data_IF_695553594744
#
_entry.id   IF_695553594744
#
_cell.length_a   1.000
_cell.length_b   1.000
_cell.length_c   1.000
_cell.angle_alpha   90.00
_cell.angle_beta   90.00
_cell.angle_gamma   90.00
#
_symmetry.space_group_name_H-M   'P 1'
#
loop_
_entity.id
_entity.type
_entity.pdbx_description
1 polymer ?
#
# COMPACT_ATOMS: atom_id res chain seq x y z
N UNK A 1 -9.85 -42.43 -36.20
CA UNK A 1 -10.01 -44.18 -35.53
C UNK A 1 -10.34 -43.89 -33.94
N UNK A 2 -11.82 -44.38 -33.49
CA UNK A 2 -11.52 -44.39 -31.80
C UNK A 2 -11.43 -45.19 -30.88
N UNK A 3 -10.72 -44.72 -29.47
CA UNK A 3 -10.87 -46.25 -29.01
C UNK A 3 -11.15 -45.60 -27.62
N UNK A 4 -12.54 -45.71 -27.26
CA UNK A 4 -12.97 -45.98 -25.73
C UNK A 4 -12.42 -46.90 -24.59
N UNK A 5 -13.20 -46.61 -23.59
CA UNK A 5 -12.54 -46.28 -22.54
C UNK A 5 -12.57 -48.15 -21.75
N UNK A 6 -11.98 -48.00 -20.47
CA UNK A 6 -11.79 -49.43 -19.70
C UNK A 6 -12.37 -49.44 -18.23
N UNK A 7 -13.34 -49.71 -18.19
CA UNK A 7 -14.53 -49.97 -17.19
C UNK A 7 -14.16 -51.13 -16.07
N UNK A 8 -13.51 -50.55 -14.79
CA UNK A 8 -13.58 -52.14 -13.88
C UNK A 8 -14.75 -51.51 -12.69
N UNK A 9 -15.39 -52.50 -12.98
CA UNK A 9 -16.83 -52.99 -12.05
C UNK A 9 -16.06 -54.28 -11.05
N UNK A 10 -16.11 -53.98 -9.74
CA UNK A 10 -16.18 -55.23 -8.91
C UNK A 10 -17.12 -54.86 -7.64
N UNK A 11 -17.64 -56.38 -7.68
CA UNK A 11 -18.97 -56.29 -7.22
C UNK A 11 -19.26 -56.74 -5.75
N UNK A 12 -20.37 -55.89 -5.24
CA UNK A 12 -20.85 -56.25 -3.85
C UNK A 12 -20.27 -57.36 -2.62
N UNK A 13 -20.63 -56.78 -1.69
CA UNK A 13 -20.43 -57.89 -0.32
C UNK A 13 -21.83 -57.22 0.80
N UNK A 14 -22.57 -58.40 0.99
CA UNK A 14 -23.73 -57.88 1.41
C UNK A 14 -24.04 -57.71 3.39
N UNK A 15 -24.81 -56.61 3.49
CA UNK A 15 -25.64 -57.07 4.94
C UNK A 15 -25.17 -57.89 6.08
N UNK A 16 -25.08 -56.74 7.19
CA UNK A 16 -25.85 -57.83 8.41
C UNK A 16 -26.16 -56.08 8.85
N UNK A 17 -27.25 -55.81 10.36
CA UNK A 17 -27.47 -54.74 11.10
C UNK A 17 -27.35 -55.78 12.53
N UNK A 18 -26.94 -54.86 13.35
CA UNK A 18 -27.29 -54.54 14.61
C UNK A 18 -26.92 -53.63 15.57
N UNK A 19 -27.56 -52.80 15.53
CA UNK A 19 -28.81 -53.18 16.73
C UNK A 19 -28.07 -52.44 18.17
N UNK A 20 -28.19 -51.30 18.74
CA UNK A 20 -27.99 -50.71 19.77
C UNK A 20 -26.77 -49.76 19.95
N UNK A 21 -26.30 -48.98 20.83
CA UNK A 21 -27.04 -47.98 21.53
C UNK A 21 -27.23 -46.68 21.30
N UNK A 22 -29.01 -45.95 21.83
CA UNK A 22 -29.04 -44.73 22.43
C UNK A 22 -27.85 -44.38 23.49
N UNK A 23 -26.90 -43.40 23.03
CA UNK A 23 -26.45 -42.55 23.45
C UNK A 23 -27.11 -41.19 23.99
N UNK A 24 -27.40 -40.97 25.03
CA UNK A 24 -28.29 -39.63 24.89
C UNK A 24 -26.94 -38.79 24.52
N UNK A 25 -27.59 -37.71 23.62
CA UNK A 25 -27.19 -36.76 22.86
C UNK A 25 -27.68 -35.24 24.46
N UNK A 26 -26.51 -35.55 25.17
CA UNK A 26 -26.86 -34.32 26.01
C UNK A 26 -25.94 -33.17 25.39
N UNK A 27 -26.63 -32.97 24.35
CA UNK A 27 -26.10 -31.46 24.10
C UNK A 27 -25.87 -30.97 24.84
N UNK A 28 -24.43 -30.53 25.25
CA UNK A 28 -24.50 -29.76 25.74
C UNK A 28 -24.21 -28.43 25.59
N UNK A 29 -24.65 -27.28 25.53
CA UNK A 29 -24.82 -26.30 25.08
C UNK A 29 -23.56 -25.73 25.82
N UNK A 30 -22.40 -25.87 24.97
CA UNK A 30 -21.48 -25.17 24.87
C UNK A 30 -22.20 -23.97 24.11
N UNK A 31 -22.79 -22.58 25.56
CA UNK A 31 -23.06 -21.35 25.06
C UNK A 31 -21.77 -21.06 24.88
N UNK A 32 -20.95 -20.99 23.65
CA UNK A 32 -19.77 -20.29 23.40
C UNK A 32 -19.86 -19.11 23.87
N UNK A 33 -19.34 -19.10 24.92
CA UNK A 33 -19.20 -17.77 25.43
C UNK A 33 -17.65 -17.07 24.66
N UNK A 34 -18.48 -16.97 23.63
CA UNK A 34 -17.81 -16.02 22.54
C UNK A 34 -17.72 -14.64 23.74
N UNK A 35 -16.29 -14.81 23.48
CA UNK A 35 -15.98 -13.11 24.45
C UNK A 35 -15.68 -11.86 23.24
N UNK A 36 -16.82 -11.06 23.67
CA UNK A 36 -16.60 -9.44 23.34
C UNK A 36 -15.45 -9.64 22.50
N UNK A 37 -15.72 -9.57 21.32
CA UNK A 37 -14.52 -9.15 20.18
C UNK A 37 -13.74 -8.21 20.70
N UNK A 38 -14.52 -6.70 21.18
CA UNK A 38 -13.65 -5.56 21.51
C UNK A 38 -12.72 -5.94 22.97
N UNK A 39 -13.04 -6.57 23.60
CA UNK A 39 -12.87 -7.44 24.46
C UNK A 39 -11.49 -8.50 24.09
N UNK A 40 -11.80 -9.24 23.40
CA UNK A 40 -10.64 -10.07 23.02
C UNK A 40 -9.64 -9.51 22.34
N UNK A 41 -10.06 -8.11 21.61
CA UNK A 41 -8.75 -7.18 20.77
C UNK A 41 -8.42 -6.52 21.85
N UNK A 42 -8.31 -6.18 22.48
CA UNK A 42 -7.60 -5.36 24.10
C UNK A 42 -6.96 -6.16 25.12
N UNK A 43 -7.30 -7.37 25.31
CA UNK A 43 -6.57 -8.86 25.84
C UNK A 43 -5.44 -8.94 24.56
N UNK A 44 -5.60 -9.20 23.79
CA UNK A 44 -4.45 -9.19 22.23
C UNK A 44 -3.57 -8.12 22.61
N UNK A 45 -4.01 -6.97 22.58
CA UNK A 45 -2.69 -5.97 22.56
C UNK A 45 -2.35 -6.26 24.35
N UNK A 46 -3.13 -6.35 25.40
CA UNK A 46 -2.67 -6.40 26.82
C UNK A 46 -1.43 -7.82 26.86
N UNK A 47 -1.73 -8.75 26.37
CA UNK A 47 -0.75 -10.17 26.46
C UNK A 47 0.23 -10.04 25.49
N UNK A 48 0.05 -9.30 24.72
CA UNK A 48 1.48 -9.46 23.46
C UNK A 48 0.89 -10.22 21.99
N UNK A 49 -0.31 -10.83 22.29
CA UNK A 49 -0.54 -11.71 21.36
C UNK A 49 -1.06 -10.91 19.91
N UNK A 50 -1.64 -10.05 19.84
CA UNK A 50 -1.35 -9.11 18.63
C UNK A 50 -0.41 -8.29 18.11
N UNK A 51 1.04 -7.89 18.87
CA UNK A 51 2.14 -7.35 18.18
C UNK A 51 2.62 -8.74 18.05
N UNK A 52 2.49 -10.25 18.04
CA UNK A 52 3.59 -10.97 17.42
C UNK A 52 2.88 -11.37 16.89
N UNK A 53 1.28 -11.63 16.55
CA UNK A 53 0.76 -11.58 14.69
C UNK A 53 1.23 -10.86 13.95
N UNK A 54 0.64 -9.42 14.75
CA UNK A 54 0.76 -8.32 13.33
C UNK A 54 2.60 -8.44 12.80
N UNK A 55 3.81 -8.69 13.93
CA UNK A 55 4.86 -8.53 13.42
C UNK A 55 5.16 -9.76 12.41
N UNK A 56 4.70 -10.76 12.55
CA UNK A 56 4.51 -12.22 12.43
C UNK A 56 3.65 -11.95 9.98
N UNK A 57 2.99 -11.12 10.12
CA UNK A 57 2.31 -10.48 9.23
C UNK A 57 3.32 -9.41 8.52
N UNK A 58 3.94 -8.85 9.52
CA UNK A 58 4.48 -6.96 8.63
C UNK A 58 5.99 -6.89 8.85
N UNK A 59 6.57 -8.21 9.20
CA UNK A 59 7.85 -7.71 9.66
C UNK A 59 8.73 -8.44 8.39
N UNK A 60 9.94 -7.16 7.91
CA UNK A 60 10.29 -7.88 6.63
C UNK A 60 10.00 -7.40 6.04
N UNK A 61 8.54 -7.28 5.66
CA UNK A 61 7.61 -6.90 4.17
C UNK A 61 9.20 -5.56 3.61
N UNK A 62 9.03 -5.44 2.41
CA UNK A 62 9.77 -4.09 1.87
C UNK A 62 8.12 -2.96 1.76
N UNK A 63 9.12 -2.24 2.07
CA UNK A 63 8.57 -0.85 1.93
C UNK A 63 9.05 -0.07 0.84
N UNK A 64 8.26 0.23 0.24
CA UNK A 64 8.31 0.64 -1.53
C UNK A 64 7.40 1.85 -1.68
N UNK A 65 7.82 3.09 -2.57
CA UNK A 65 7.55 4.46 -2.81
C UNK A 65 7.22 4.47 -4.39
N UNK A 66 6.34 4.48 -5.08
CA UNK A 66 6.07 4.87 -6.53
C UNK A 66 7.20 5.72 -6.90
N UNK A 67 7.79 5.20 -8.34
CA UNK A 67 8.75 6.27 -9.26
C UNK A 67 8.32 6.94 -9.82
N UNK A 68 8.14 8.05 -9.60
CA UNK A 68 7.37 9.36 -10.54
C UNK A 68 5.49 9.44 -11.00
N UNK A 69 4.99 9.46 -12.08
CA UNK A 69 3.84 9.18 -12.21
C UNK A 69 3.79 7.33 -12.19
N UNK A 70 4.67 6.68 -11.87
CA UNK A 70 4.83 5.45 -11.55
C UNK A 70 4.16 4.52 -12.62
N UNK A 71 4.48 4.59 -13.93
CA UNK A 71 4.25 3.85 -15.37
C UNK A 71 5.71 3.54 -15.70
N UNK A 72 6.50 2.53 -16.30
CA UNK A 72 7.34 2.27 -16.66
C UNK A 72 7.02 1.53 -18.10
N UNK A 73 7.61 1.79 -18.98
CA UNK A 73 8.37 2.76 -19.20
C UNK A 73 7.79 4.84 -19.31
N UNK A 74 8.26 4.78 -18.54
CA UNK A 74 7.73 6.65 -18.65
C UNK A 74 8.83 7.34 -20.21
N UNK A 75 8.21 8.34 -20.66
CA UNK A 75 8.94 9.37 -21.65
C UNK A 75 8.57 10.58 -20.93
N UNK A 76 9.93 10.88 -20.89
CA UNK A 76 10.26 12.21 -20.80
C UNK A 76 10.52 13.23 -21.74
N UNK A 77 9.43 14.45 -22.23
CA UNK A 77 9.29 14.63 -23.42
C UNK A 77 10.44 16.22 -23.74
N UNK A 78 11.31 16.81 -22.51
CA UNK A 78 12.28 16.99 -23.03
C UNK A 78 13.47 16.91 -22.56
N UNK A 79 14.93 17.04 -22.81
CA UNK A 79 15.77 17.69 -22.08
C UNK A 79 16.43 18.53 -20.73
N UNK A 80 15.41 19.10 -20.57
CA UNK A 80 15.12 20.16 -19.28
C UNK A 80 14.50 19.03 -18.23
N UNK A 81 13.64 17.83 -18.43
CA UNK A 81 13.48 17.20 -17.57
C UNK A 81 14.63 16.01 -16.86
N UNK A 82 15.57 15.97 -17.21
CA UNK A 82 16.68 15.04 -17.57
C UNK A 82 17.54 15.85 -16.53
N UNK A 83 17.70 17.03 -16.67
CA UNK A 83 18.23 18.29 -15.68
C UNK A 83 17.96 18.28 -14.12
N UNK A 84 16.97 17.47 -14.03
CA UNK A 84 16.18 18.16 -12.53
C UNK A 84 16.55 16.77 -11.48
N UNK A 85 16.69 17.77 -10.32
CA UNK A 85 18.42 17.03 -9.56
C UNK A 85 17.48 15.65 -8.77
N UNK A 86 15.98 15.76 -9.24
CA UNK A 86 15.46 13.94 -8.62
C UNK A 86 15.35 13.03 -9.85
N UNK A 87 15.81 13.34 -10.87
CA UNK A 87 15.83 12.49 -12.34
C UNK A 87 17.53 12.46 -11.93
N UNK A 88 17.99 13.65 -11.78
CA UNK A 88 19.63 13.20 -11.67
C UNK A 88 20.42 12.26 -10.47
N UNK A 89 19.47 12.27 -9.34
CA UNK A 89 19.58 11.78 -8.39
C UNK A 89 19.37 10.34 -8.39
N UNK A 90 18.15 9.75 -9.06
CA UNK A 90 17.84 8.23 -9.73
C UNK A 90 18.91 7.84 -10.64
N UNK A 91 19.50 8.70 -11.59
CA UNK A 91 19.84 8.27 -12.50
C UNK A 91 21.70 7.84 -12.07
N UNK A 92 22.14 8.91 -10.76
CA UNK A 92 23.78 8.72 -10.53
C UNK A 92 23.81 7.38 -9.28
N UNK A 93 22.66 7.25 -9.03
CA UNK A 93 22.03 6.41 -7.67
C UNK A 93 22.11 4.83 -8.59
N UNK A 94 22.36 5.07 -9.96
CA UNK A 94 22.22 4.13 -11.10
C UNK A 94 20.41 3.47 -10.93
N UNK A 95 19.62 4.02 -10.41
CA UNK A 95 18.12 3.19 -10.11
C UNK A 95 17.37 3.43 -11.32
N UNK A 96 17.61 3.99 -11.95
CA UNK A 96 16.85 4.52 -13.55
C UNK A 96 18.30 4.33 -14.75
N UNK A 97 17.84 3.75 -15.88
CA UNK A 97 18.79 4.05 -16.57
C UNK A 97 18.17 5.07 -17.84
N UNK A 98 18.62 5.83 -18.57
CA UNK A 98 17.97 6.37 -19.52
C UNK A 98 18.45 5.41 -21.57
N UNK A 99 17.13 4.88 -21.97
CA UNK A 99 17.59 5.09 -23.04
C UNK A 99 17.17 6.01 -24.22
N UNK A 100 17.93 6.37 -25.61
CA UNK A 100 16.83 7.23 -26.62
C UNK A 100 15.89 6.06 -27.05
N UNK A 101 14.63 6.96 -27.53
CA UNK A 101 13.80 6.91 -27.85
C UNK A 101 12.88 7.34 -29.53
N UNK A 102 14.13 7.40 -30.08
CA UNK A 102 13.78 7.78 -31.88
C UNK A 102 14.54 7.13 -33.16
N UNK A 103 13.62 7.13 -33.90
CA UNK A 103 13.72 7.61 -35.54
C UNK A 103 12.38 8.62 -35.70
N UNK A 104 13.36 10.02 -35.79
CA UNK A 104 12.52 11.13 -36.78
C UNK A 104 11.52 11.67 -35.93
N UNK A 105 12.43 13.39 -35.75
CA UNK A 105 11.29 14.72 -35.65
C UNK A 105 11.84 15.72 -34.05
N UNK A 106 13.12 16.18 -34.83
CA UNK A 106 13.64 17.44 -33.88
C UNK A 106 13.88 17.67 -32.80
N UNK A 107 13.08 16.57 -31.58
CA UNK A 107 13.12 16.14 -30.21
C UNK A 107 13.69 15.10 -29.50
N UNK A 108 14.67 14.61 -29.03
CA UNK A 108 14.73 13.57 -28.64
C UNK A 108 14.24 13.33 -27.44
N UNK A 109 13.24 12.32 -27.32
CA UNK A 109 12.76 11.61 -26.42
C UNK A 109 13.45 10.35 -25.63
N UNK A 110 13.57 10.23 -24.29
CA UNK A 110 13.94 9.23 -23.62
C UNK A 110 13.18 8.41 -22.84
N UNK A 111 13.44 7.40 -22.94
CA UNK A 111 12.58 6.38 -22.66
C UNK A 111 13.41 5.78 -21.04
N UNK A 112 12.66 5.86 -19.62
CA UNK A 112 13.61 5.46 -18.64
C UNK A 112 13.05 4.20 -17.62
N UNK A 113 13.58 3.44 -17.82
CA UNK A 113 13.77 2.11 -16.98
C UNK A 113 14.31 1.75 -15.98
N UNK A 114 13.96 0.99 -15.12
CA UNK A 114 15.02 0.74 -13.62
C UNK A 114 16.16 -0.46 -14.23
N UNK A 115 16.91 -0.18 -13.69
CA UNK A 115 18.66 -0.93 -14.17
C UNK A 115 18.87 -1.90 -13.61
N UNK A 116 19.48 -3.06 -14.22
CA UNK A 116 19.22 -4.41 -14.32
C UNK A 116 19.93 -4.72 -12.87
N UNK A 117 20.48 -3.68 -11.89
CA UNK A 117 20.82 -3.70 -10.54
C UNK A 117 20.28 -3.28 -9.44
N UNK A 118 19.49 -2.96 -10.28
CA UNK A 118 17.82 -2.77 -9.05
C UNK A 118 17.22 -3.61 -8.83
N UNK A 119 16.55 -4.72 -9.75
CA UNK A 119 15.58 -5.15 -10.07
C UNK A 119 15.24 -5.87 -8.71
N UNK A 120 15.65 -6.21 -8.08
CA UNK A 120 15.73 -6.86 -6.55
C UNK A 120 15.06 -6.31 -5.79
N UNK A 121 15.48 -4.82 -5.71
CA UNK A 121 14.46 -3.55 -5.19
C UNK A 121 13.39 -3.20 -5.75
N UNK A 122 13.22 -3.41 -6.62
CA UNK A 122 11.97 -3.33 -7.40
C UNK A 122 10.58 -3.42 -7.41
N UNK A 123 9.45 -3.15 -7.27
CA UNK A 123 8.36 -3.75 -7.32
C UNK A 123 7.80 -3.43 -8.81
N UNK A 124 7.97 -4.58 -9.79
CA UNK A 124 6.64 -4.22 -10.88
C UNK A 124 5.35 -4.61 -10.81
N UNK A 125 4.43 -4.18 -11.34
CA UNK A 125 3.39 -4.45 -11.37
C UNK A 125 2.24 -4.25 -12.55
N UNK A 126 1.82 -5.20 -13.52
CA UNK A 126 1.54 -4.75 -14.65
C UNK A 126 0.36 -4.19 -14.50
N UNK A 127 0.37 -3.12 -15.23
CA UNK A 127 -1.09 -1.77 -16.06
C UNK A 127 -1.56 -1.97 -16.47
N UNK A 128 -0.99 -2.37 -17.75
CA UNK A 128 -1.80 -3.06 -18.99
C UNK A 128 -0.25 -3.76 -19.56
N UNK A 129 -0.95 -3.97 -20.92
CA UNK A 129 -0.22 -4.83 -21.98
C UNK A 129 0.96 -3.95 -22.01
N UNK A 130 1.16 -2.99 -22.20
CA UNK A 130 2.64 -2.36 -22.43
C UNK A 130 3.08 -1.44 -21.20
N UNK A 131 2.80 -1.32 -20.18
CA UNK A 131 2.76 -0.33 -19.19
C UNK A 131 2.98 -1.53 -17.94
N UNK A 132 3.58 -0.87 -16.84
CA UNK A 132 3.62 -1.69 -15.55
C UNK A 132 4.08 -0.27 -14.41
N UNK A 133 3.23 -0.35 -13.29
CA UNK A 133 4.01 0.22 -11.99
C UNK A 133 5.31 -0.02 -11.78
N UNK A 134 6.16 1.11 -11.76
CA UNK A 134 7.34 0.82 -10.95
C UNK A 134 7.66 1.95 -9.49
N UNK A 135 7.71 0.63 -8.75
CA UNK A 135 7.89 1.16 -7.30
C UNK A 135 9.45 0.48 -6.66
N UNK A 136 9.93 1.82 -6.00
CA UNK A 136 11.31 1.69 -5.52
C UNK A 136 11.21 1.07 -4.11
N UNK A 137 12.14 -0.12 -3.48
CA UNK A 137 11.75 -0.41 -2.40
C UNK A 137 12.86 0.00 -1.82
N UNK A 138 12.85 0.59 -0.37
CA UNK A 138 13.91 1.89 0.37
C UNK A 138 13.94 1.05 1.68
N UNK A 139 13.35 0.10 2.29
CA UNK A 139 13.60 -0.64 3.57
C UNK A 139 12.98 -1.52 3.81
N UNK A 140 13.14 -2.30 4.84
CA UNK A 140 11.71 -3.31 5.66
C UNK A 140 11.22 -2.79 6.79
N UNK A 141 9.54 -3.24 6.65
CA UNK A 141 9.33 -2.67 7.97
C UNK A 141 9.46 -3.58 9.11
N UNK A 142 9.66 -2.87 10.09
CA UNK A 142 10.09 -3.91 11.85
C UNK A 142 8.65 -3.21 12.45
N UNK A 143 7.78 -3.64 12.95
CA UNK A 143 6.50 -3.06 13.75
C UNK A 143 7.40 -3.00 15.50
N UNK A 144 6.47 -1.80 15.96
CA UNK A 144 7.38 -1.18 17.14
C UNK A 144 6.55 -1.02 18.43
N UNK A 145 5.17 -1.12 17.75
CA UNK A 145 3.94 -0.94 18.82
C UNK A 145 2.49 -1.80 17.96
N UNK A 146 1.50 -1.59 19.04
CA UNK A 146 0.12 -2.38 18.89
C UNK A 146 -1.16 -1.52 19.51
N UNK A 147 -1.93 -1.17 18.96
CA UNK A 147 -2.85 -0.40 20.16
C UNK A 147 -4.55 -1.20 19.35
N UNK A 148 -5.50 -0.97 19.93
CA UNK A 148 -7.30 -0.88 19.32
C UNK A 148 -7.33 0.56 18.99
N UNK A 149 -7.89 0.61 17.59
CA UNK A 149 -8.17 1.63 17.43
C UNK A 149 -9.85 1.87 18.03
N UNK A 150 -10.12 2.56 18.61
CA UNK A 150 -11.34 2.91 19.25
C UNK A 150 -12.42 3.92 18.82
N UNK A 151 -12.06 4.75 17.73
CA UNK A 151 -12.95 5.02 17.21
C UNK A 151 -13.31 4.06 15.67
N UNK A 152 -12.65 3.07 15.31
CA UNK A 152 -13.39 2.27 14.20
C UNK A 152 -13.77 1.03 14.63
N UNK A 153 -13.70 1.09 16.37
CA UNK A 153 -14.00 -0.53 17.05
C UNK A 153 -15.43 0.40 17.64
N UNK A 154 -15.08 1.28 17.81
CA UNK A 154 -16.78 2.03 18.31
C UNK A 154 -17.97 1.82 17.45
N UNK A 155 -17.38 2.20 15.91
CA UNK A 155 -18.85 2.07 14.77
C UNK A 155 -18.97 0.47 13.96
N UNK A 156 -18.49 -0.04 13.81
CA UNK A 156 -18.15 -1.36 13.87
C UNK A 156 -18.43 -2.85 14.95
N UNK A 157 -18.99 -4.04 14.34
CA UNK A 157 -18.95 -4.99 15.19
C UNK A 157 -18.08 -5.96 14.85
N UNK A 158 -16.69 -5.57 14.15
CA UNK A 158 -15.37 -5.60 14.23
C UNK A 158 -14.69 -5.24 14.92
N UNK A 159 -13.53 -5.47 16.01
CA UNK A 159 -12.77 -4.60 16.32
C UNK A 159 -11.59 -4.24 15.38
N UNK A 160 -10.77 -3.31 15.64
CA UNK A 160 -9.54 -2.90 14.63
C UNK A 160 -8.60 -2.41 15.63
N UNK A 161 -7.22 -3.16 15.05
CA UNK A 161 -5.66 -2.53 15.82
C UNK A 161 -5.18 -1.67 14.55
N UNK A 162 -4.52 -1.11 15.27
CA UNK A 162 -3.23 -0.07 14.62
C UNK A 162 -2.21 -0.41 15.06
N UNK A 163 -1.64 -0.11 14.16
CA UNK A 163 0.36 -0.93 14.10
C UNK A 163 1.25 0.83 13.83
N UNK A 164 2.40 0.60 14.35
CA UNK A 164 3.22 1.54 14.33
C UNK A 164 4.85 0.67 13.60
N UNK A 165 5.36 1.35 13.16
CA UNK A 165 6.67 0.38 12.52
C UNK A 165 7.69 1.27 12.56
N UNK A 166 8.76 1.38 12.03
CA UNK A 166 10.44 1.65 11.82
C UNK A 166 10.62 0.95 10.38
N UNK A 167 11.24 1.61 9.49
CA UNK A 167 12.22 1.08 8.41
C UNK A 167 13.23 0.80 8.72
N UNK A 168 13.80 -0.16 8.45
CA UNK A 168 14.91 -1.04 8.81
C UNK A 168 16.05 -1.36 7.71
N UNK A 169 17.43 -1.51 7.52
CA UNK A 169 18.11 -2.19 6.65
C UNK A 169 17.81 -1.31 5.07
N UNK A 170 17.91 0.24 5.09
CA UNK A 170 17.69 0.80 3.99
C UNK A 170 18.93 0.33 3.21
N UNK A 171 18.91 0.27 1.55
CA UNK A 171 19.51 -0.50 0.78
C UNK A 171 20.66 1.14 0.41
N UNK A 172 21.68 0.56 -0.06
CA UNK A 172 23.25 1.70 0.17
C UNK A 172 22.57 2.68 -1.12
N UNK A 173 21.99 2.75 -2.11
CA UNK A 173 21.23 4.19 -2.98
C UNK A 173 20.71 5.03 -1.61
N UNK A 174 20.14 4.62 -1.17
CA UNK A 174 19.47 5.88 -0.11
C UNK A 174 20.51 6.59 0.51
N UNK A 175 21.15 6.93 0.12
CA UNK A 175 22.18 7.81 0.61
C UNK A 175 21.89 9.48 1.24
N UNK A 176 22.86 10.34 2.22
CA UNK A 176 22.52 11.69 1.93
C UNK A 176 21.76 12.38 1.32
N UNK A 177 22.53 12.40 0.03
CA UNK A 177 22.09 13.20 -0.93
C UNK A 177 20.56 12.52 -1.74
N UNK A 178 19.96 11.26 -1.77
CA UNK A 178 19.18 11.01 -2.21
C UNK A 178 17.52 11.35 -0.97
N UNK A 179 17.98 11.14 0.05
CA UNK A 179 17.32 11.84 1.53
C UNK A 179 17.27 13.49 1.07
N UNK A 180 18.12 14.02 0.90
CA UNK A 180 17.91 15.42 0.71
C UNK A 180 17.02 15.83 -0.53
N UNK A 181 17.20 15.28 -1.72
CA UNK A 181 16.41 15.06 -3.05
C UNK A 181 15.11 14.73 -3.15
N UNK A 182 14.78 13.71 -1.95
CA UNK A 182 13.62 12.98 -1.58
C UNK A 182 13.21 12.81 0.14
N UNK A 183 12.49 14.63 0.57
CA UNK A 183 12.47 14.92 2.06
C UNK A 183 11.90 13.64 2.66
N UNK A 184 10.59 12.88 1.72
CA UNK A 184 9.69 12.33 2.54
C UNK A 184 10.91 9.94 2.83
N UNK A 185 11.65 10.26 2.24
CA UNK A 185 12.70 9.25 2.32
C UNK A 185 13.44 9.66 3.78
N UNK A 186 14.24 10.55 3.89
CA UNK A 186 14.56 11.15 4.90
C UNK A 186 13.26 10.78 6.86
N UNK A 187 12.10 11.72 6.04
CA UNK A 187 11.73 11.59 7.40
C UNK A 187 10.77 9.95 7.41
N UNK A 188 10.93 9.05 6.48
CA UNK A 188 10.52 7.55 6.52
C UNK A 188 11.48 6.83 7.36
N UNK A 189 12.86 7.29 6.92
CA UNK A 189 14.45 6.34 7.56
C UNK A 189 14.19 7.11 8.79
N UNK A 190 13.86 8.05 9.33
CA UNK A 190 14.31 8.49 10.68
C UNK A 190 13.41 8.66 11.77
N UNK A 191 12.15 8.36 11.41
CA UNK A 191 10.68 8.49 12.22
C UNK A 191 10.06 7.15 12.16
N UNK A 192 9.47 7.04 13.24
CA UNK A 192 8.15 6.10 13.57
C UNK A 192 6.90 6.37 12.69
N UNK A 193 6.71 5.53 12.19
CA UNK A 193 5.44 5.68 11.15
C UNK A 193 4.17 4.67 12.00
N UNK A 194 3.04 5.92 12.06
CA UNK A 194 2.18 4.69 11.96
C UNK A 194 1.61 4.01 10.90
N UNK A 195 0.91 3.16 10.82
CA UNK A 195 0.34 2.27 9.27
C UNK A 195 -1.23 3.21 9.42
N UNK A 196 -1.31 3.20 8.22
CA UNK A 196 -3.16 3.52 7.81
C UNK A 196 -4.20 2.14 7.69
N UNK A 197 -3.42 1.12 7.12
CA UNK A 197 -3.72 -0.13 7.29
C UNK A 197 -4.51 -0.64 8.75
N UNK A 198 -5.73 -0.60 9.05
CA UNK A 198 -6.55 -1.06 9.97
C UNK A 198 -6.54 -2.65 9.62
N UNK A 199 -6.38 -3.64 11.09
CA UNK A 199 -6.31 -5.18 11.11
C UNK A 199 -7.50 -5.17 11.88
N UNK A 200 -8.72 -5.61 11.45
CA UNK A 200 -9.18 -6.73 12.11
C UNK A 200 -9.26 -7.55 12.49
N UNK A 201 -9.85 -7.70 13.59
CA UNK A 201 -9.58 -8.75 15.11
C UNK A 201 -10.80 -9.62 15.04
N UNK A 202 -10.70 -11.07 14.72
CA UNK A 202 -11.96 -11.52 14.52
C UNK A 202 -11.07 -12.91 15.22
N UNK A 203 -12.43 -13.48 16.29
CA UNK A 203 -12.06 -14.87 16.99
C UNK A 203 -10.53 -14.37 17.82
N UNK A 204 -10.35 -13.20 18.33
CA UNK A 204 -9.26 -12.99 18.89
C UNK A 204 -7.93 -13.29 18.35
N UNK A 205 -8.01 -13.10 16.82
CA UNK A 205 -6.80 -13.49 15.79
C UNK A 205 -6.78 -11.63 15.02
N UNK A 206 -5.52 -11.31 14.69
CA UNK A 206 -5.21 -10.31 13.82
C UNK A 206 -5.21 -10.80 12.28
N UNK A 207 -6.26 -10.24 11.63
CA UNK A 207 -6.54 -10.63 10.18
C UNK A 207 -5.68 -9.63 9.33
N UNK A 208 -5.02 -9.68 8.13
CA UNK A 208 -5.17 -8.78 7.02
C UNK A 208 -6.19 -9.08 5.77
N UNK A 209 -7.00 -8.15 5.42
CA UNK A 209 -7.93 -7.81 5.03
C UNK A 209 -7.62 -7.86 3.47
N UNK A 210 -6.56 -7.21 2.64
CA UNK A 210 -6.10 -7.06 1.63
C UNK A 210 -4.45 -7.01 1.68
N UNK A 211 -3.76 -7.27 0.68
CA UNK A 211 -2.15 -7.00 0.28
C UNK A 211 -1.81 -5.30 0.72
N UNK A 212 -0.78 -5.21 1.86
CA UNK A 212 -0.84 -3.89 2.27
C UNK A 212 0.15 -3.31 1.29
N UNK A 213 -0.10 -2.55 0.27
CA UNK A 213 0.61 -1.74 -0.24
C UNK A 213 0.62 0.16 -1.14
N UNK A 214 0.04 0.66 0.09
CA UNK A 214 -0.21 1.77 0.08
C UNK A 214 -0.16 2.44 1.60
N UNK A 215 0.76 3.61 1.53
CA UNK A 215 0.62 4.03 2.83
C UNK A 215 -0.06 5.50 2.42
N UNK A 216 -0.57 6.61 2.50
CA UNK A 216 -0.60 7.75 2.80
C UNK A 216 -0.29 8.60 4.33
N UNK A 217 0.40 9.55 4.19
CA UNK A 217 0.63 10.40 5.76
C UNK A 217 -0.47 11.09 5.18
N UNK A 218 -0.73 11.51 7.03
CA UNK A 218 -2.44 12.33 7.48
C UNK A 218 -2.43 13.79 6.80
N UNK A 219 -0.58 14.15 6.13
CA UNK A 219 -0.88 15.68 5.69
C UNK A 219 -0.44 15.19 3.99
N UNK A 220 -1.71 14.76 3.34
CA UNK A 220 -1.21 15.29 1.41
C UNK A 220 -0.13 14.62 0.99
N UNK A 221 0.72 14.08 1.68
CA UNK A 221 2.22 13.72 1.03
C UNK A 221 2.15 12.13 0.77
N UNK A 222 2.38 11.71 -0.58
CA UNK A 222 2.46 10.52 -1.53
C UNK A 222 3.64 9.88 -1.11
N UNK A 223 3.84 8.88 -0.36
CA UNK A 223 5.37 8.19 -0.58
C UNK A 223 5.57 8.10 -2.23
N UNK A 224 6.37 9.07 -2.93
CA UNK A 224 6.52 8.99 -4.46
C UNK A 224 7.86 9.68 -4.35
N UNK A 225 8.62 8.96 -4.97
CA UNK A 225 10.23 9.52 -5.71
C UNK A 225 9.17 10.50 -7.24
N UNK A 226 8.81 11.79 -6.31
CA UNK A 226 8.54 12.48 -7.64
C UNK A 226 9.49 13.00 -8.49
N UNK A 227 8.75 13.88 -10.11
CA UNK A 227 10.19 14.76 -10.67
C UNK A 227 9.62 15.97 -9.53
N UNK A 228 9.25 16.43 -9.21
CA UNK A 228 8.89 17.30 -7.63
C UNK A 228 9.17 16.89 -6.54
N UNK A 229 9.70 16.87 -5.88
CA UNK A 229 9.71 16.60 -4.80
C UNK A 229 8.99 17.66 -3.21
N UNK A 230 7.76 17.08 -2.53
CA UNK A 230 7.29 18.15 -1.55
C UNK A 230 7.93 18.43 -0.51
N UNK A 231 8.50 19.28 -0.23
CA UNK A 231 9.12 20.09 1.24
C UNK A 231 11.04 20.13 0.74
N UNK A 232 11.06 20.61 -0.87
CA UNK A 232 12.20 20.81 -1.21
C UNK A 232 12.45 22.47 -0.87
N UNK A 233 13.77 22.71 -0.01
CA UNK A 233 14.05 24.33 -0.08
C UNK A 233 13.87 25.06 -1.12
N UNK A 234 14.45 24.50 -2.57
CA UNK A 234 14.53 25.52 -3.46
C UNK A 234 14.39 24.37 -5.00
N UNK A 235 13.48 24.01 -5.08
CA UNK A 235 12.94 22.81 -6.08
C UNK A 235 13.27 23.22 -7.96
N UNK A 236 13.92 24.51 -8.03
CA UNK A 236 14.09 25.38 -9.08
C UNK A 236 12.45 25.85 -9.78
N UNK A 237 12.92 26.93 -10.79
CA UNK A 237 11.63 27.03 -11.52
C UNK A 237 10.70 26.51 -11.73
N UNK A 238 10.70 25.07 -12.54
CA UNK A 238 10.13 24.52 -13.18
C UNK A 238 9.04 23.84 -12.21
N UNK A 239 9.86 23.37 -11.37
CA UNK A 239 8.87 22.71 -10.17
C UNK A 239 8.02 23.61 -9.44
N UNK A 240 8.64 24.99 -9.53
CA UNK A 240 7.50 26.03 -8.98
C UNK A 240 6.40 26.38 -9.49
N UNK A 241 6.35 26.29 -10.80
CA UNK A 241 5.51 26.26 -12.18
C UNK A 241 4.82 25.25 -11.37
N UNK A 242 4.86 24.21 -11.53
CA UNK A 242 4.27 22.50 -10.93
C UNK A 242 3.11 23.07 -9.87
N UNK A 243 3.83 23.56 -8.69
CA UNK A 243 3.68 23.63 -7.43
C UNK A 243 2.71 24.54 -7.66
N UNK A 244 2.73 25.87 -8.16
CA UNK A 244 1.72 27.09 -8.36
C UNK A 244 0.55 26.50 -9.20
N UNK A 245 0.33 25.60 -10.39
CA UNK A 245 -0.84 24.80 -10.80
C UNK A 245 -1.17 23.97 -9.90
N UNK A 246 -0.79 23.23 -8.82
CA UNK A 246 -1.03 22.15 -8.08
C UNK A 246 -1.66 23.01 -6.52
N UNK A 247 -1.14 23.77 -6.28
CA UNK A 247 -1.85 25.26 -5.54
C UNK A 247 -3.11 25.63 -5.95
N UNK A 248 -3.48 26.34 -7.32
CA UNK A 248 -4.18 26.84 -8.21
C UNK A 248 -5.18 25.80 -7.96
N UNK A 249 -5.08 24.17 -8.32
CA UNK A 249 -6.28 23.10 -8.73
C UNK A 249 -6.88 22.76 -7.40
N UNK A 250 -5.82 22.68 -5.97
CA UNK A 250 -6.25 22.67 -4.78
C UNK A 250 -7.41 24.25 -4.69
N UNK A 251 -6.97 24.81 -4.64
CA UNK A 251 -7.75 26.09 -4.05
C UNK A 251 -9.12 26.23 -4.90
N UNK A 252 -9.50 25.83 -6.24
CA UNK A 252 -10.18 25.48 -6.93
C UNK A 252 -11.01 24.62 -6.30
N UNK A 253 -10.70 22.99 -6.10
CA UNK A 253 -11.20 22.47 -5.41
C UNK A 253 -12.07 22.87 -4.13
N UNK A 254 -11.53 23.46 -3.04
CA UNK A 254 -12.05 24.00 -1.90
C UNK A 254 -12.77 24.71 -1.71
N UNK A 255 -12.90 25.24 -2.90
CA UNK A 255 -13.88 26.42 -3.30
C UNK A 255 -15.25 25.54 -3.85
N UNK A 256 -15.31 25.04 -4.82
CA UNK A 256 -16.08 23.67 -5.20
C UNK A 256 -17.04 23.14 -4.25
N UNK A 257 -15.78 22.29 -3.24
CA UNK A 257 -16.30 21.63 -2.21
C UNK A 257 -17.22 22.81 -1.03
N UNK A 258 -16.72 24.26 -0.66
CA UNK A 258 -17.79 25.33 0.09
C UNK A 258 -19.08 25.54 -0.98
N UNK A 259 -18.84 25.39 -1.84
CA UNK A 259 -20.01 25.98 -2.66
C UNK A 259 -21.21 24.94 -3.13
N UNK A 260 -20.47 23.09 -2.95
CA UNK A 260 -21.34 22.43 -2.72
C UNK A 260 -21.88 22.03 -1.23
N UNK A 261 -21.14 22.35 -0.30
CA UNK A 261 -21.32 22.31 1.00
C UNK A 261 -22.70 23.48 1.71
N UNK A 262 -22.50 24.32 0.90
CA UNK A 262 -23.37 25.51 1.24
C UNK A 262 -25.08 24.98 0.66
N UNK A 263 -25.74 24.77 2.08
CA UNK A 263 -26.98 24.50 1.48
C UNK A 263 -27.72 25.24 0.62
N UNK A 264 -28.03 25.19 -0.50
CA UNK A 264 -29.17 26.16 -1.20
C UNK A 264 -30.45 26.27 -0.34
N UNK A 265 -30.56 27.63 0.12
CA UNK A 265 -31.87 28.26 0.06
C UNK A 265 -32.63 27.59 -0.46
N UNK A 266 -33.73 26.48 0.32
CA UNK A 266 -34.72 26.09 -0.44
C UNK A 266 -35.65 27.26 -0.43
N UNK A 267 -36.67 27.24 -1.89
CA UNK A 267 -37.55 27.83 -2.70
C UNK A 267 -38.89 27.87 -1.62
N UNK A 268 -39.39 29.37 -1.31
CA UNK A 268 -40.38 29.70 -1.40
C UNK A 268 -41.37 29.89 -1.97
N UNK A 269 -42.21 29.18 -2.91
CA UNK A 269 -43.62 29.52 -3.93
C UNK A 269 -43.93 31.03 -3.14
N UNK A 270 -44.51 31.97 -4.06
CA UNK A 270 -45.52 32.73 -3.86
C UNK A 270 -46.88 32.01 -3.94
N UNK A 271 -47.75 32.20 -2.96
CA UNK A 271 -49.00 31.80 -3.19
C UNK A 271 -49.69 32.98 -3.91
#
# INVERSE_FOLDING_TARGET
>A
MPSTPTTKQYRNASWRPLATIGVLSVAVALAACTKDPKIAAAEAVADGTALKQVKALVDGRAQCARVMYGWEPFDLTGPEDLELPSMRALMDAGLIERTPNQPAGERPTYRSTATPEVQAQVRKRPLNQEQQTLDLCYGKRQVTRVWVDEKWSAHGSIPYVQYAYRIVEPPKWATPHMRQTFPFLERALTSELVAQDMLPVKDGKVEMSLPMENVQFDDDMIEVFSICPDGVANPGERCQRVEEQRLKWKQEREKEEKEQASPAQQTAPAS
#
